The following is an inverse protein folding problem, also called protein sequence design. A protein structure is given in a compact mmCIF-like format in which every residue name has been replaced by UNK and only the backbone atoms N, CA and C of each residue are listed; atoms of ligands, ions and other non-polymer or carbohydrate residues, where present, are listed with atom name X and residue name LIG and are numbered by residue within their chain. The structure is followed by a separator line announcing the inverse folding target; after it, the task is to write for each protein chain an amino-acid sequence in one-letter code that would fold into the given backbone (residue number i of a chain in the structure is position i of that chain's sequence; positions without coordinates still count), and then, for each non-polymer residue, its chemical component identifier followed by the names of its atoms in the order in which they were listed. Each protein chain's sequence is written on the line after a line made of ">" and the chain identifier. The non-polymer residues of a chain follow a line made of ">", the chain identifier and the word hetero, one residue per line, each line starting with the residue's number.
data_IF_523348155932
#
_entry.id   IF_523348155932
#
_cell.length_a   1.000
_cell.length_b   1.000
_cell.length_c   1.000
_cell.angle_alpha   90.00
_cell.angle_beta   90.00
_cell.angle_gamma   90.00
#
_symmetry.space_group_name_H-M   'P 1'
#
loop_
_entity.id
_entity.type
_entity.pdbx_description
1 polymer ?
#
# COMPACT_ATOMS: atom_id res chain seq x y z
N UNK A 1 63.16 -22.32 -17.38
CA UNK A 1 62.07 -23.94 -15.93
C UNK A 1 61.15 -22.78 -15.43
N UNK A 2 59.94 -22.80 -15.50
CA UNK A 2 59.15 -22.57 -14.37
C UNK A 2 58.93 -23.21 -13.15
N UNK A 3 59.32 -22.50 -11.92
CA UNK A 3 59.25 -22.87 -10.88
C UNK A 3 57.91 -24.21 -10.46
N UNK A 4 58.17 -24.58 -9.36
CA UNK A 4 57.28 -25.52 -8.73
C UNK A 4 56.24 -24.78 -8.13
N UNK A 5 56.72 -24.29 -7.59
CA UNK A 5 55.51 -23.00 -6.57
C UNK A 5 54.99 -22.27 -7.70
N UNK A 6 55.75 -22.10 -8.92
CA UNK A 6 54.45 -20.78 -10.05
C UNK A 6 53.54 -21.94 -10.37
N UNK A 7 53.80 -22.93 -11.04
CA UNK A 7 52.68 -24.16 -11.10
C UNK A 7 51.62 -24.01 -10.14
N UNK A 8 52.01 -24.70 -9.11
CA UNK A 8 50.97 -24.86 -7.72
C UNK A 8 50.11 -23.24 -7.81
N UNK A 9 50.72 -22.10 -7.84
CA UNK A 9 49.80 -20.83 -7.82
C UNK A 9 49.21 -20.74 -9.27
N UNK A 10 49.05 -20.80 -10.14
CA UNK A 10 48.77 -20.56 -11.28
C UNK A 10 47.19 -22.40 -11.41
N UNK A 11 47.65 -23.25 -10.87
CA UNK A 11 46.47 -23.78 -10.59
C UNK A 11 45.67 -23.76 -9.38
N UNK A 12 45.74 -23.01 -8.10
CA UNK A 12 45.11 -22.33 -7.34
C UNK A 12 44.47 -21.71 -7.99
N UNK A 13 44.24 -20.37 -8.65
CA UNK A 13 44.44 -19.21 -9.47
C UNK A 13 42.95 -19.63 -10.19
N UNK A 14 43.62 -20.77 -11.15
CA UNK A 14 42.53 -21.76 -12.30
C UNK A 14 41.36 -22.38 -11.56
N UNK A 15 41.31 -22.91 -10.67
CA UNK A 15 40.45 -23.53 -9.75
C UNK A 15 39.83 -22.27 -9.17
N UNK A 16 39.74 -21.71 -8.41
CA UNK A 16 39.13 -20.56 -7.64
C UNK A 16 38.57 -19.55 -9.01
N UNK A 17 39.11 -19.66 -10.30
CA UNK A 17 38.16 -18.59 -10.77
C UNK A 17 37.41 -19.88 -11.92
N UNK A 18 37.21 -21.00 -11.80
CA UNK A 18 36.65 -22.10 -12.12
C UNK A 18 35.28 -22.16 -10.97
N UNK A 19 35.74 -22.19 -10.16
CA UNK A 19 34.87 -22.34 -8.89
C UNK A 19 33.82 -21.04 -8.97
N UNK A 20 33.97 -20.14 -9.14
CA UNK A 20 33.62 -18.32 -9.40
C UNK A 20 32.54 -18.66 -10.77
N UNK A 21 33.19 -18.82 -11.70
CA UNK A 21 31.85 -19.09 -12.86
C UNK A 21 30.70 -20.12 -12.42
N UNK A 22 31.32 -21.42 -12.24
CA UNK A 22 30.14 -22.14 -11.30
C UNK A 22 29.55 -21.42 -10.69
N UNK A 23 29.59 -20.87 -9.51
CA UNK A 23 28.99 -20.54 -8.46
C UNK A 23 28.24 -19.27 -9.59
N UNK A 24 28.85 -18.58 -10.10
CA UNK A 24 28.04 -17.90 -11.14
C UNK A 24 26.54 -18.29 -11.81
N UNK A 25 26.46 -19.05 -12.61
CA UNK A 25 26.01 -20.09 -13.85
C UNK A 25 24.78 -20.37 -12.56
N UNK A 26 25.23 -21.50 -11.98
CA UNK A 26 24.54 -21.57 -10.71
C UNK A 26 23.31 -20.88 -10.02
N UNK A 27 23.68 -19.39 -9.75
CA UNK A 27 22.85 -18.62 -9.19
C UNK A 27 21.88 -18.07 -10.48
N UNK A 28 22.90 -17.96 -11.59
CA UNK A 28 22.05 -17.29 -12.37
C UNK A 28 20.65 -18.15 -12.97
N UNK A 29 21.09 -19.77 -12.60
CA UNK A 29 20.14 -20.80 -13.14
C UNK A 29 18.97 -20.69 -12.33
N UNK A 30 19.61 -20.36 -10.79
CA UNK A 30 18.36 -20.67 -9.99
C UNK A 30 17.76 -19.31 -9.69
N UNK A 31 18.25 -18.49 -10.04
CA UNK A 31 17.28 -17.34 -9.81
C UNK A 31 16.16 -17.07 -11.38
N UNK A 32 17.05 -17.33 -12.56
CA UNK A 32 15.57 -17.54 -13.80
C UNK A 32 14.56 -19.17 -13.87
N UNK A 33 15.12 -19.67 -13.00
CA UNK A 33 14.47 -20.97 -12.22
C UNK A 33 12.98 -20.29 -11.30
N UNK A 34 13.53 -19.84 -10.40
CA UNK A 34 12.88 -18.80 -9.61
C UNK A 34 11.51 -17.81 -9.97
N UNK A 35 12.62 -17.07 -10.79
CA UNK A 35 11.23 -16.70 -11.08
C UNK A 35 10.13 -16.89 -12.62
N UNK A 36 10.71 -18.23 -13.37
CA UNK A 36 9.73 -19.07 -13.94
C UNK A 36 8.39 -19.79 -12.81
N UNK A 37 8.92 -20.08 -11.57
CA UNK A 37 8.23 -21.14 -10.94
C UNK A 37 7.33 -19.50 -10.20
N UNK A 38 7.58 -18.60 -9.89
CA UNK A 38 7.02 -17.70 -9.45
C UNK A 38 5.95 -16.96 -10.32
N UNK A 39 6.37 -17.06 -11.66
CA UNK A 39 5.07 -16.78 -12.69
C UNK A 39 4.53 -17.45 -13.24
N UNK A 40 4.82 -18.81 -12.49
CA UNK A 40 3.54 -19.69 -13.15
C UNK A 40 2.70 -19.99 -12.02
N UNK A 41 3.23 -19.82 -10.64
CA UNK A 41 2.12 -19.42 -9.60
C UNK A 41 1.29 -18.81 -9.55
N UNK A 42 1.73 -17.14 -9.94
CA UNK A 42 0.47 -16.19 -10.05
C UNK A 42 0.02 -16.42 -10.98
N UNK A 43 0.00 -16.50 -11.92
CA UNK A 43 -0.68 -16.99 -13.11
C UNK A 43 -1.94 -17.36 -12.67
N UNK A 44 -1.63 -19.01 -12.07
CA UNK A 44 -2.41 -20.00 -11.63
C UNK A 44 -3.10 -19.55 -10.41
N UNK A 45 -2.70 -18.57 -9.62
CA UNK A 45 -3.72 -17.89 -8.62
C UNK A 45 -4.44 -16.82 -9.23
N UNK A 46 -3.72 -16.24 -10.41
CA UNK A 46 -4.89 -15.30 -10.90
C UNK A 46 -6.05 -15.91 -11.56
N UNK A 47 -5.99 -16.89 -12.20
CA UNK A 47 -6.89 -18.08 -12.70
C UNK A 47 -7.89 -18.31 -11.70
N UNK A 48 -7.24 -19.51 -10.58
CA UNK A 48 -8.39 -19.57 -9.61
C UNK A 48 -9.00 -18.78 -8.85
N UNK A 49 -8.63 -17.48 -8.09
CA UNK A 49 -9.22 -15.98 -8.01
C UNK A 49 -10.08 -15.90 -9.11
N UNK A 50 -10.10 -15.79 -10.06
CA UNK A 50 -11.06 -15.41 -11.12
C UNK A 50 -12.32 -15.78 -11.05
N UNK A 51 -12.04 -17.59 -11.41
CA UNK A 51 -13.14 -18.49 -11.14
C UNK A 51 -13.97 -18.17 -9.90
N UNK A 52 -13.01 -18.29 -8.67
CA UNK A 52 -13.75 -17.67 -7.27
C UNK A 52 -15.03 -16.68 -7.39
N UNK A 53 -14.42 -15.40 -7.90
CA UNK A 53 -15.15 -14.12 -7.84
C UNK A 53 -16.39 -14.72 -8.59
N UNK A 54 -16.23 -15.65 -10.37
CA UNK A 54 -17.59 -15.71 -10.58
C UNK A 54 -18.11 -16.30 -9.81
N UNK A 55 -18.35 -17.42 -9.45
CA UNK A 55 -19.17 -18.43 -8.55
C UNK A 55 -19.77 -17.89 -7.56
N UNK A 56 -19.09 -16.49 -6.47
CA UNK A 56 -19.74 -15.61 -6.03
C UNK A 56 -21.13 -15.16 -5.91
N UNK A 57 -22.28 -15.55 -5.10
CA UNK A 57 -23.68 -15.17 -5.09
C UNK A 57 -23.64 -13.33 -4.40
N UNK A 58 -24.69 -12.67 -5.00
CA UNK A 58 -24.43 -11.33 -5.35
C UNK A 58 -24.25 -10.56 -4.25
N UNK A 59 -24.98 -11.60 -2.19
CA UNK A 59 -24.48 -10.52 -1.28
C UNK A 59 -22.96 -11.23 -1.23
N UNK A 60 -22.60 -12.14 -1.28
CA UNK A 60 -21.26 -12.12 -0.75
C UNK A 60 -20.32 -11.07 -1.77
N UNK A 61 -20.57 -10.87 -3.55
CA UNK A 61 -19.94 -10.01 -3.75
C UNK A 61 -20.37 -8.63 -3.30
N UNK A 62 -21.37 -8.49 -2.67
CA UNK A 62 -22.25 -6.93 -2.51
C UNK A 62 -20.97 -7.02 -1.02
N UNK A 63 -20.68 -8.11 0.01
CA UNK A 63 -19.73 -8.11 0.95
C UNK A 63 -18.41 -7.63 0.60
N UNK A 64 -17.74 -8.27 -0.16
CA UNK A 64 -16.27 -8.11 -0.73
C UNK A 64 -15.95 -6.57 -1.15
N UNK A 65 -16.88 -5.53 -1.05
CA UNK A 65 -16.95 -3.97 -1.10
C UNK A 65 -16.62 -3.08 -0.27
N UNK A 66 -16.60 -3.92 1.61
CA UNK A 66 -16.78 -3.23 2.82
C UNK A 66 -15.25 -3.40 3.49
N UNK A 67 -14.61 -2.43 3.82
CA UNK A 67 -13.87 -2.64 5.11
C UNK A 67 -14.43 -2.13 5.84
N UNK A 68 -14.36 -2.91 7.24
CA UNK A 68 -14.78 -2.68 8.77
C UNK A 68 -14.03 -2.09 9.72
N UNK A 69 -14.02 -1.16 10.64
CA UNK A 69 -13.11 -1.28 12.17
C UNK A 69 -14.24 -2.15 12.66
N UNK A 70 -13.97 -2.71 13.81
CA UNK A 70 -14.01 -3.18 15.16
C UNK A 70 -13.32 -2.87 16.43
N UNK A 71 -14.01 -3.47 17.54
CA UNK A 71 -13.55 -2.74 18.65
C UNK A 71 -12.72 -3.91 19.49
N UNK A 72 -11.67 -3.90 20.18
CA UNK A 72 -10.98 -5.03 20.72
C UNK A 72 -9.69 -5.88 20.07
N UNK A 73 -9.09 -6.46 20.91
CA UNK A 73 -7.53 -7.23 20.59
C UNK A 73 -8.12 -8.61 20.37
N UNK A 74 -9.01 -8.71 20.14
CA UNK A 74 -9.39 -10.01 19.30
C UNK A 74 -10.82 -9.93 18.66
N UNK A 75 -11.26 -10.96 17.78
CA UNK A 75 -12.96 -10.50 17.03
C UNK A 75 -13.77 -11.47 17.80
N UNK A 76 -14.54 -9.69 17.91
CA UNK A 76 -15.77 -9.90 18.80
C UNK A 76 -16.94 -10.49 17.86
N UNK A 77 -18.02 -10.89 18.35
CA UNK A 77 -19.45 -11.41 17.49
C UNK A 77 -19.67 -10.54 16.53
N UNK A 78 -19.59 -9.53 16.45
CA UNK A 78 -20.09 -8.62 15.65
C UNK A 78 -18.79 -8.74 14.01
N UNK A 79 -17.87 -8.62 14.23
CA UNK A 79 -16.84 -8.82 12.90
C UNK A 79 -16.73 -10.15 12.56
N UNK A 80 -16.98 -11.34 13.62
CA UNK A 80 -17.08 -12.80 13.43
C UNK A 80 -18.30 -12.69 12.42
N UNK A 81 -19.20 -12.43 12.60
CA UNK A 81 -20.72 -12.31 11.87
C UNK A 81 -20.60 -11.20 10.36
N UNK A 82 -19.83 -10.36 10.59
CA UNK A 82 -19.39 -9.59 9.42
C UNK A 82 -18.71 -10.45 7.67
N UNK A 83 -17.79 -10.98 8.91
CA UNK A 83 -16.85 -11.76 7.98
C UNK A 83 -17.32 -12.58 7.40
N UNK A 84 -17.99 -13.93 8.28
CA UNK A 84 -18.11 -15.23 8.26
C UNK A 84 -20.04 -15.34 7.28
N UNK A 85 -20.49 -14.19 7.70
CA UNK A 85 -22.26 -14.13 7.21
C UNK A 85 -22.50 -13.45 6.15
N UNK A 86 -21.68 -12.22 6.34
CA UNK A 86 -21.93 -11.12 5.09
C UNK A 86 -20.53 -10.74 4.58
N UNK A 87 -19.84 -11.73 4.25
CA UNK A 87 -18.81 -11.68 3.44
C UNK A 87 -17.86 -10.55 2.84
N UNK A 88 -17.61 -9.54 4.32
CA UNK A 88 -17.01 -8.62 4.16
C UNK A 88 -15.52 -8.61 3.23
N UNK A 89 -15.09 -7.83 2.54
CA UNK A 89 -13.37 -7.91 1.92
C UNK A 89 -12.69 -7.46 2.90
N UNK A 90 -12.67 -6.63 3.77
CA UNK A 90 -11.65 -6.55 5.17
C UNK A 90 -12.26 -6.07 6.54
N UNK A 91 -11.05 -5.56 7.05
CA UNK A 91 -10.92 -4.92 7.94
C UNK A 91 -10.19 -4.19 8.42
N UNK A 92 -10.10 -2.85 8.73
CA UNK A 92 -8.99 -2.19 9.43
C UNK A 92 -8.66 -2.17 10.76
N UNK A 93 -7.30 -2.06 10.99
CA UNK A 93 -7.05 -2.22 12.70
C UNK A 93 -6.76 -1.39 12.68
N UNK A 94 -6.99 -0.39 14.17
CA UNK A 94 -6.78 1.04 14.58
C UNK A 94 -6.02 0.71 16.05
N UNK A 95 -5.72 1.82 16.71
CA UNK A 95 -4.59 1.50 17.65
C UNK A 95 -5.35 0.81 18.72
N UNK A 96 -6.67 0.68 19.52
CA UNK A 96 -7.17 0.23 20.20
C UNK A 96 -7.13 -1.47 19.88
N UNK A 97 -6.48 -1.51 18.65
CA UNK A 97 -6.56 -3.19 18.38
C UNK A 97 -5.55 -3.79 18.54
N UNK A 98 -4.26 -3.05 19.11
CA UNK A 98 -2.86 -3.34 18.70
C UNK A 98 -2.07 -3.43 20.71
N UNK A 99 -1.89 -4.38 21.06
CA UNK A 99 -1.20 -4.67 22.13
C UNK A 99 0.32 -4.99 21.77
N UNK A 100 0.52 -6.00 21.36
CA UNK A 100 1.80 -6.82 21.13
C UNK A 100 1.90 -7.36 19.73
N UNK A 101 3.46 -7.66 19.15
CA UNK A 101 3.62 -8.86 17.85
C UNK A 101 2.55 -9.86 18.05
N UNK A 102 2.60 -10.43 19.21
CA UNK A 102 1.92 -11.98 19.31
C UNK A 102 0.82 -11.67 19.13
N UNK A 103 0.20 -10.80 20.24
CA UNK A 103 -1.53 -10.61 20.08
C UNK A 103 -1.74 -10.23 18.52
N UNK A 104 -1.27 -9.33 17.96
CA UNK A 104 -1.04 -8.49 16.60
C UNK A 104 -1.94 -10.29 15.29
N UNK A 105 -0.44 -10.47 15.74
CA UNK A 105 -0.06 -11.91 14.60
C UNK A 105 -1.32 -13.42 15.08
N UNK A 106 -2.02 -13.47 15.83
CA UNK A 106 -2.69 -13.93 16.58
C UNK A 106 -4.40 -13.55 15.68
N UNK A 107 -4.39 -11.96 16.20
CA UNK A 107 -5.60 -11.55 15.90
C UNK A 107 -6.29 -11.58 14.20
N UNK A 108 -4.61 -11.35 13.03
CA UNK A 108 -5.04 -11.10 11.85
C UNK A 108 -5.10 -12.31 11.37
N UNK A 109 -4.51 -13.55 12.46
CA UNK A 109 -5.03 -14.97 11.48
C UNK A 109 -5.96 -15.61 11.68
N UNK A 110 -6.88 -15.32 13.11
CA UNK A 110 -7.75 -15.29 13.59
C UNK A 110 -8.67 -14.99 12.48
N UNK A 111 -8.66 -13.79 12.03
CA UNK A 111 -9.69 -13.38 11.56
C UNK A 111 -10.03 -13.44 9.79
N UNK A 112 -8.43 -13.84 9.47
CA UNK A 112 -8.30 -14.42 8.09
C UNK A 112 -9.01 -15.92 7.81
N UNK A 113 -9.35 -16.14 9.15
CA UNK A 113 -9.51 -18.15 9.49
C UNK A 113 -11.22 -18.21 9.54
N UNK A 114 -11.65 -16.89 9.63
CA UNK A 114 -13.48 -16.63 9.63
C UNK A 114 -13.85 -16.66 7.88
N UNK A 115 -12.80 -16.20 7.05
CA UNK A 115 -13.18 -15.83 5.73
C UNK A 115 -13.37 -17.16 5.01
N UNK A 116 -13.50 -17.54 3.75
CA UNK A 116 -13.42 -18.02 2.62
C UNK A 116 -12.44 -17.54 1.61
N UNK A 117 -12.77 -15.98 1.88
CA UNK A 117 -12.29 -15.30 0.44
C UNK A 117 -10.80 -14.36 1.42
N UNK A 118 -9.68 -14.30 1.39
CA UNK A 118 -8.55 -14.17 1.97
C UNK A 118 -8.69 -12.40 2.01
N UNK A 119 -9.15 -11.87 2.82
CA UNK A 119 -9.54 -10.21 3.59
C UNK A 119 -8.52 -9.17 3.29
N UNK A 120 -8.95 -8.10 3.41
CA UNK A 120 -8.15 -7.24 3.44
C UNK A 120 -7.73 -6.86 4.79
N UNK A 121 -6.61 -6.59 5.59
CA UNK A 121 -6.03 -6.21 6.84
C UNK A 121 -5.54 -4.97 6.45
N UNK A 122 -6.02 -4.15 6.60
CA UNK A 122 -5.52 -2.96 6.66
C UNK A 122 -5.20 -1.29 8.18
N UNK A 123 -4.47 -0.92 7.64
CA UNK A 123 -3.51 -0.18 8.80
C UNK A 123 -3.49 1.14 8.17
N UNK A 124 -3.44 2.37 9.13
CA UNK A 124 -2.71 3.38 8.94
C UNK A 124 -1.30 3.66 9.43
N UNK A 125 -0.30 3.03 8.53
CA UNK A 125 0.68 2.85 9.05
C UNK A 125 1.32 4.20 7.98
N UNK A 126 1.36 5.46 8.46
CA UNK A 126 2.19 6.48 7.69
C UNK A 126 3.39 7.23 8.28
N UNK A 127 3.37 6.81 9.74
CA UNK A 127 4.65 7.35 10.35
C UNK A 127 4.58 8.83 11.01
N UNK A 128 5.24 9.05 11.99
CA UNK A 128 4.80 10.39 12.67
C UNK A 128 3.69 10.73 13.27
N UNK A 129 2.45 11.47 13.12
CA UNK A 129 1.42 11.82 13.62
C UNK A 129 0.09 10.36 13.47
N UNK A 130 0.27 10.01 12.25
CA UNK A 130 -0.34 8.97 11.60
C UNK A 130 0.35 7.41 11.66
N UNK A 131 0.50 6.90 13.53
CA UNK A 131 1.34 5.64 13.46
C UNK A 131 0.37 4.68 14.20
N UNK A 132 -0.13 3.87 13.92
CA UNK A 132 -1.03 3.05 14.68
C UNK A 132 0.20 2.11 15.62
N UNK A 133 1.28 1.72 14.72
CA UNK A 133 2.12 1.14 15.23
C UNK A 133 3.04 1.76 15.67
N UNK A 134 3.63 1.44 16.54
CA UNK A 134 4.68 2.42 17.60
C UNK A 134 6.30 1.67 18.04
N UNK A 135 7.44 2.50 18.06
CA UNK A 135 8.72 1.39 18.44
C UNK A 135 8.11 0.94 20.04
N UNK A 136 8.73 0.08 20.66
CA UNK A 136 9.30 -1.36 20.00
C UNK A 136 8.66 -2.49 19.56
N UNK A 137 7.49 -2.08 19.12
CA UNK A 137 6.31 -3.21 17.95
C UNK A 137 7.00 -2.76 16.62
N UNK A 138 7.14 -1.93 16.03
CA UNK A 138 7.92 -2.20 15.10
C UNK A 138 9.00 -1.04 15.20
N UNK A 139 10.58 -1.08 14.27
CA UNK A 139 11.65 -1.13 14.24
C UNK A 139 11.57 0.96 13.73
N UNK A 140 10.52 1.15 12.77
CA UNK A 140 10.35 2.70 12.25
C UNK A 140 9.55 3.64 12.23
N UNK A 141 9.38 4.86 13.02
CA UNK A 141 8.04 5.32 12.94
C UNK A 141 7.83 6.73 11.81
N UNK A 142 8.98 7.26 10.98
CA UNK A 142 9.69 8.00 10.23
C UNK A 142 8.34 8.72 9.60
N UNK A 143 8.33 10.00 9.67
CA UNK A 143 7.05 10.65 9.44
C UNK A 143 7.74 10.96 7.57
N UNK A 144 6.55 10.96 7.01
CA UNK A 144 6.43 11.69 5.60
C UNK A 144 7.49 13.02 4.93
N UNK A 145 7.13 13.80 5.60
CA UNK A 145 7.75 15.21 6.54
C UNK A 145 9.41 14.70 6.67
N UNK A 146 10.29 14.00 7.11
CA UNK A 146 11.28 13.85 7.47
C UNK A 146 12.06 12.91 6.40
N UNK A 147 11.20 12.34 5.51
CA UNK A 147 11.96 11.40 4.04
C UNK A 147 12.94 12.58 3.14
N UNK A 148 13.89 12.02 2.85
CA UNK A 148 14.59 13.03 2.23
C UNK A 148 14.84 12.32 0.85
N UNK A 149 14.86 11.45 0.03
CA UNK A 149 15.11 10.85 -1.17
C UNK A 149 14.53 9.62 -1.38
N UNK A 150 14.21 9.64 -2.61
CA UNK A 150 13.88 8.43 -3.11
C UNK A 150 14.31 7.33 -2.69
N UNK A 151 15.33 6.71 -2.50
CA UNK A 151 16.36 5.66 -1.73
C UNK A 151 15.71 5.58 0.20
N UNK A 152 15.59 6.63 0.77
CA UNK A 152 15.18 6.65 2.27
C UNK A 152 13.89 6.38 2.04
N UNK A 153 12.82 7.05 0.68
CA UNK A 153 11.11 6.56 0.90
C UNK A 153 11.42 5.22 0.53
N UNK A 154 11.97 4.81 -0.37
CA UNK A 154 11.78 3.22 -0.45
C UNK A 154 12.25 2.02 0.44
N UNK A 155 13.32 2.92 1.16
CA UNK A 155 13.79 1.84 2.50
C UNK A 155 12.96 1.96 3.86
N UNK A 156 12.49 2.90 4.18
CA UNK A 156 11.14 3.28 4.84
C UNK A 156 9.89 2.46 4.58
N UNK A 157 9.76 2.49 3.59
CA UNK A 157 8.38 1.81 3.51
C UNK A 157 8.53 0.03 3.42
N UNK A 158 9.99 -0.24 2.41
CA UNK A 158 10.10 -1.22 2.28
C UNK A 158 10.61 -1.93 3.50
N UNK A 159 11.14 -1.72 5.09
CA UNK A 159 11.40 -1.70 6.31
C UNK A 159 9.88 -2.03 6.78
N UNK A 160 9.37 -0.98 7.02
CA UNK A 160 7.60 -1.09 7.51
C UNK A 160 6.79 -2.24 7.02
N UNK A 161 6.97 -2.22 5.74
CA UNK A 161 6.16 -3.53 5.10
C UNK A 161 6.37 -4.68 4.96
N UNK A 162 7.78 -4.85 5.91
CA UNK A 162 8.40 -6.25 6.09
C UNK A 162 7.77 -6.38 7.61
N UNK A 163 7.45 -5.35 8.54
CA UNK A 163 7.58 -5.63 9.44
C UNK A 163 5.81 -5.56 9.79
N UNK A 164 5.02 -4.92 8.92
CA UNK A 164 3.57 -5.36 8.95
C UNK A 164 3.26 -6.52 8.08
N UNK A 165 4.39 -7.21 6.89
CA UNK A 165 3.60 -8.78 6.98
C UNK A 165 3.98 -9.65 7.91
N UNK A 166 5.19 -9.51 8.58
CA UNK A 166 5.05 -10.32 9.64
C UNK A 166 4.02 -10.67 11.12
N UNK A 167 3.36 -9.26 11.04
CA UNK A 167 2.30 -9.10 11.69
C UNK A 167 0.63 -9.28 11.10
N UNK A 168 1.02 -9.86 9.69
CA UNK A 168 -0.12 -10.45 8.65
C UNK A 168 -0.81 -9.28 8.11
N UNK A 169 -0.93 -7.93 8.54
CA UNK A 169 -1.31 -6.78 7.81
C UNK A 169 -1.09 -6.93 6.75
N UNK A 170 -1.69 -6.82 5.56
CA UNK A 170 -1.67 -7.19 3.85
C UNK A 170 -1.62 -5.51 3.07
N UNK A 171 -2.90 -4.75 3.85
CA UNK A 171 -2.69 -3.53 2.77
C UNK A 171 -2.19 -2.18 3.88
N UNK A 172 -1.33 -1.06 3.51
CA UNK A 172 -0.98 0.47 4.00
C UNK A 172 -1.56 1.11 3.62
N UNK A 173 -2.53 1.94 3.93
CA UNK A 173 -3.17 3.50 4.11
C UNK A 173 -2.27 4.49 3.57
N UNK A 174 -1.21 4.21 2.65
CA UNK A 174 0.02 5.20 2.91
C UNK A 174 0.85 5.17 1.59
N UNK A 175 1.24 5.72 0.61
CA UNK A 175 1.53 7.15 0.98
C UNK A 175 0.29 8.24 1.24
N UNK A 176 0.51 9.37 1.87
CA UNK A 176 -0.37 10.52 1.54
C UNK A 176 0.86 11.82 0.07
N UNK A 177 0.13 11.74 -0.82
CA UNK A 177 0.36 12.55 -2.24
C UNK A 177 -0.28 13.79 -2.50
N UNK A 178 -1.21 14.02 -0.56
CA UNK A 178 -1.56 15.71 -1.09
C UNK A 178 -0.57 16.68 -1.05
N UNK A 179 -0.59 17.76 -1.90
CA UNK A 179 0.41 18.95 -1.54
C UNK A 179 -0.54 20.00 -1.11
N UNK A 180 0.62 19.98 -0.71
CA UNK A 180 0.40 21.14 1.34
C UNK A 180 1.49 21.53 1.56
N UNK A 181 0.85 23.23 1.51
CA UNK A 181 2.30 24.32 2.06
C UNK A 181 0.98 25.63 2.86
N UNK A 182 0.09 25.16 3.43
CA UNK A 182 -0.52 26.07 4.97
C UNK A 182 0.11 24.64 5.76
N UNK A 183 0.90 25.80 6.31
CA UNK A 183 1.30 24.99 8.02
C UNK A 183 0.58 25.05 8.79
N UNK A 184 -0.78 25.67 8.96
CA UNK A 184 -2.19 25.08 9.50
C UNK A 184 -2.99 23.91 9.19
N UNK A 185 -2.87 23.67 8.04
CA UNK A 185 -3.33 22.07 7.50
C UNK A 185 -3.00 21.21 8.18
N UNK A 186 -3.98 20.62 8.60
CA UNK A 186 -3.94 19.29 9.63
C UNK A 186 -3.32 17.94 8.61
N UNK A 187 -3.21 18.22 7.43
CA UNK A 187 -2.23 17.58 6.87
C UNK A 187 -0.87 17.76 6.74
N UNK A 188 -0.45 19.04 7.23
CA UNK A 188 0.89 19.47 6.94
C UNK A 188 2.20 18.75 7.78
N UNK A 189 2.17 18.19 8.69
CA UNK A 189 2.70 17.26 9.03
C UNK A 189 2.89 15.92 8.38
N UNK A 190 1.78 15.60 7.96
CA UNK A 190 1.73 14.04 6.90
C UNK A 190 2.08 14.17 5.65
N UNK A 191 2.70 15.09 5.25
CA UNK A 191 2.83 15.31 3.80
C UNK A 191 4.45 15.10 3.34
N UNK A 192 4.82 14.90 2.35
CA UNK A 192 6.37 14.97 1.59
C UNK A 192 6.85 16.74 1.32
N UNK A 193 8.21 17.27 2.30
CA UNK A 193 8.37 18.48 1.86
C UNK A 193 9.08 18.80 1.02
N UNK A 194 9.48 17.88 -0.23
CA UNK A 194 10.32 17.73 -1.16
C UNK A 194 9.38 17.04 -2.46
N UNK A 195 10.07 16.36 -3.30
CA UNK A 195 8.85 16.16 -4.40
C UNK A 195 8.22 14.89 -4.49
N UNK A 196 7.17 15.21 -4.58
CA UNK A 196 6.08 14.49 -3.83
C UNK A 196 6.45 13.42 -4.75
N UNK A 197 6.26 13.21 -5.93
CA UNK A 197 6.06 12.42 -6.89
C UNK A 197 7.47 11.10 -7.06
N UNK A 198 7.90 11.80 -6.39
CA UNK A 198 9.36 11.19 -6.51
C UNK A 198 9.48 10.15 -4.81
N UNK A 199 9.46 11.32 -4.07
CA UNK A 199 9.04 10.23 -2.79
C UNK A 199 7.78 9.14 -2.68
N UNK A 200 6.73 9.44 -3.05
CA UNK A 200 5.46 8.35 -3.54
C UNK A 200 6.11 7.49 -4.04
N UNK A 201 6.66 7.69 -4.67
CA UNK A 201 6.90 5.97 -6.06
C UNK A 201 8.56 5.49 -5.34
N UNK A 202 9.11 6.07 -4.57
CA UNK A 202 9.56 5.15 -3.56
C UNK A 202 8.84 4.81 -2.90
N UNK A 203 8.07 5.11 -1.81
CA UNK A 203 7.49 4.24 -0.97
C UNK A 203 6.11 3.19 -1.77
N UNK A 204 5.61 3.59 -2.60
CA UNK A 204 4.72 2.72 -3.45
C UNK A 204 5.77 1.35 -3.64
N UNK A 205 7.29 1.73 -4.11
CA UNK A 205 7.95 0.71 -4.70
C UNK A 205 8.45 -0.13 -3.63
N UNK A 206 8.89 0.29 -2.36
CA UNK A 206 9.03 -0.18 -1.66
C UNK A 206 8.23 -1.03 -0.79
N UNK A 207 6.76 -0.25 -0.37
CA UNK A 207 5.62 -1.31 0.21
C UNK A 207 5.23 -2.28 -1.08
N UNK A 208 5.45 -2.27 -2.13
CA UNK A 208 5.20 -3.35 -3.07
C UNK A 208 6.25 -4.70 -3.09
N UNK A 209 7.64 -4.32 -3.04
CA UNK A 209 8.45 -5.34 -2.87
C UNK A 209 8.14 -6.16 -1.59
N UNK A 210 8.27 -4.87 -0.53
CA UNK A 210 7.74 -5.72 0.59
C UNK A 210 5.87 -7.07 0.85
N UNK A 211 5.42 -6.88 -0.78
CA UNK A 211 4.41 -7.75 -1.05
C UNK A 211 3.23 -7.11 0.28
N UNK A 212 3.18 -5.67 0.63
CA UNK A 212 2.09 -5.15 0.79
C UNK A 212 1.38 -4.42 -0.30
N UNK A 213 0.06 -3.80 -0.39
CA UNK A 213 -1.00 -3.30 -1.07
C UNK A 213 -0.55 -1.47 -0.42
N UNK A 214 0.32 -1.03 -1.19
CA UNK A 214 0.05 0.69 -1.24
C UNK A 214 -1.27 0.72 -1.69
N UNK A 215 -2.08 1.75 -0.28
CA UNK A 215 -3.27 2.86 -0.93
C UNK A 215 -3.09 4.34 -0.60
N UNK A 216 -2.58 5.04 -1.63
CA UNK A 216 -2.16 6.38 -2.18
C UNK A 216 -3.10 6.97 -2.07
N UNK A 217 -3.48 8.59 -1.15
CA UNK A 217 -4.87 9.19 -0.49
C UNK A 217 -4.37 10.44 -0.46
N UNK A 218 -5.22 11.15 -0.24
CA UNK A 218 -6.24 11.18 -0.48
C UNK A 218 -7.03 11.91 -1.30
N UNK A 219 -7.09 11.06 -3.09
CA UNK A 219 -7.41 11.54 -4.15
C UNK A 219 -9.39 12.87 -4.10
N UNK A 220 -9.44 13.34 -4.32
CA UNK A 220 -8.77 14.21 -5.32
C UNK A 220 -7.58 15.13 -5.13
N UNK A 221 -6.86 15.11 -3.48
CA UNK A 221 -6.34 16.03 -2.63
C UNK A 221 -7.06 17.13 -2.24
N UNK A 222 -6.99 17.30 -0.80
CA UNK A 222 -7.30 18.18 0.35
C UNK A 222 -7.33 19.64 -0.22
N UNK A 223 -5.99 19.92 -0.51
CA UNK A 223 -6.11 21.46 -0.98
C UNK A 223 -5.39 21.97 -0.22
N UNK A 224 -5.40 23.27 0.44
CA UNK A 224 -4.58 23.99 1.72
C UNK A 224 -5.44 24.25 2.54
N UNK A 225 -6.49 23.65 2.56
CA UNK A 225 -7.79 23.72 3.94
C UNK A 225 -6.76 23.90 5.37
N UNK A 226 -7.41 24.27 6.28
CA UNK A 226 -6.66 23.91 7.42
C UNK A 226 -7.83 23.07 8.40
N UNK A 227 -9.13 23.06 8.09
CA UNK A 227 -9.94 21.65 8.70
C UNK A 227 -9.70 20.68 8.48
N UNK A 228 -9.76 19.75 9.73
CA UNK A 228 -10.13 18.46 9.87
C UNK A 228 -11.38 18.16 8.97
N UNK A 229 -11.17 17.04 8.09
CA UNK A 229 -12.53 16.76 7.20
C UNK A 229 -13.08 15.64 7.97
N UNK A 230 -12.62 15.25 9.67
CA UNK A 230 -13.44 14.32 9.98
C UNK A 230 -14.22 15.61 11.00
N UNK A 231 -14.23 16.52 11.36
CA UNK A 231 -15.22 17.48 11.63
C UNK A 231 -15.99 18.66 10.85
N UNK A 232 -15.99 18.66 9.37
CA UNK A 232 -16.35 19.61 8.57
C UNK A 232 -16.02 18.69 7.27
N UNK A 233 -16.65 18.54 6.15
CA UNK A 233 -16.97 18.61 4.86
C UNK A 233 -15.74 19.54 4.15
N UNK A 234 -14.87 18.78 3.41
CA UNK A 234 -13.51 19.45 2.89
C UNK A 234 -13.91 20.44 1.76
N UNK A 235 -13.91 21.34 1.64
CA UNK A 235 -14.12 22.16 0.50
C UNK A 235 -13.26 22.93 -0.38
N UNK A 236 -12.74 22.13 -1.33
CA UNK A 236 -11.67 23.24 -2.09
C UNK A 236 -12.21 23.80 -3.62
N UNK A 237 -11.51 25.06 -3.38
CA UNK A 237 -11.57 26.04 -4.87
C UNK A 237 -11.24 25.58 -5.91
N UNK A 238 -11.51 24.37 -6.63
CA UNK A 238 -11.27 23.79 -7.51
C UNK A 238 -11.89 24.12 -9.24
N UNK A 239 -11.61 24.50 -10.04
CA UNK A 239 -11.87 25.05 -11.32
C UNK A 239 -11.41 23.81 -12.17
N UNK A 240 -12.20 23.86 -13.18
CA UNK A 240 -11.50 22.47 -14.32
C UNK A 240 -10.96 23.06 -14.70
N UNK A 241 -10.59 23.65 -15.34
CA UNK A 241 -9.58 24.67 -16.09
C UNK A 241 -8.21 24.32 -15.73
N UNK A 242 -7.91 23.92 -13.94
CA UNK A 242 -6.71 23.96 -12.81
C UNK A 242 -6.86 22.23 -12.66
N UNK A 243 -7.86 21.37 -13.46
CA UNK A 243 -7.38 20.46 -12.35
C UNK A 243 -6.20 19.58 -13.02
N UNK A 244 -5.96 19.31 -14.39
CA UNK A 244 -4.36 18.92 -14.57
C UNK A 244 -3.81 18.90 -13.78
N UNK A 245 -3.40 20.64 -13.38
CA UNK A 245 -2.26 20.85 -12.71
C UNK A 245 -2.29 20.48 -11.17
N UNK A 246 -3.98 20.42 -10.92
CA UNK A 246 -4.02 19.82 -9.10
C UNK A 246 -3.51 18.32 -9.52
N UNK A 247 -4.49 17.74 -9.89
CA UNK A 247 -3.81 16.35 -9.91
C UNK A 247 -2.78 16.27 -10.67
N UNK A 248 -1.67 16.64 -10.85
CA UNK A 248 0.03 16.20 -11.54
C UNK A 248 0.53 15.34 -10.67
N UNK A 249 0.52 15.30 -9.47
CA UNK A 249 1.13 14.54 -8.31
C UNK A 249 0.52 13.50 -8.37
N UNK A 250 -0.74 13.02 -8.62
CA UNK A 250 -1.84 11.79 -8.40
C UNK A 250 -1.44 10.86 -9.68
N UNK A 251 -1.31 12.08 -10.77
CA UNK A 251 -1.38 11.27 -12.32
C UNK A 251 0.25 10.53 -12.82
N UNK A 252 1.10 11.18 -12.33
CA UNK A 252 2.65 10.80 -11.98
C UNK A 252 2.69 8.98 -11.18
N UNK A 253 2.47 9.78 -10.24
CA UNK A 253 2.05 8.32 -9.06
C UNK A 253 1.16 7.07 -9.45
N UNK A 254 0.20 7.07 -10.18
CA UNK A 254 -0.67 6.65 -10.52
C UNK A 254 -0.08 5.87 -12.06
N UNK A 255 1.13 6.37 -12.49
CA UNK A 255 1.13 5.90 -13.73
C UNK A 255 2.42 4.41 -13.23
N UNK A 256 2.88 4.62 -11.86
CA UNK A 256 3.79 3.50 -11.50
C UNK A 256 3.13 2.44 -11.76
N UNK A 257 3.32 1.18 -12.00
CA UNK A 257 3.04 0.21 -11.74
C UNK A 257 2.50 -0.77 -10.89
N UNK A 258 3.15 -0.13 -9.72
CA UNK A 258 3.30 -0.77 -8.46
C UNK A 258 1.67 -0.31 -7.65
N UNK A 259 1.00 1.17 -8.48
CA UNK A 259 -0.12 1.87 -7.95
C UNK A 259 -1.34 1.14 -7.55
N UNK A 260 -1.58 0.18 -6.92
CA UNK A 260 -2.58 -0.73 -7.08
C UNK A 260 -3.65 -0.32 -6.50
N UNK A 261 -3.82 0.69 -5.83
CA UNK A 261 -5.09 0.97 -4.97
C UNK A 261 -4.84 2.34 -3.90
N UNK A 262 -5.90 3.19 -4.46
CA UNK A 262 -6.01 4.70 -3.80
C UNK A 262 -7.88 5.24 -3.27
N UNK A 263 -7.15 6.53 -1.94
CA UNK A 263 -8.42 6.15 -1.02
C UNK A 263 -9.14 7.70 -1.99
N UNK A 264 -10.34 7.43 -1.68
CA UNK A 264 -11.10 8.79 -2.44
C UNK A 264 -11.45 9.32 -0.74
N UNK A 265 -10.75 10.44 -0.82
CA UNK A 265 -11.13 11.49 0.14
C UNK A 265 -12.60 12.42 0.00
N UNK A 266 -13.34 12.60 1.25
CA UNK A 266 -14.35 13.59 1.43
C UNK A 266 -14.43 14.88 0.86
N UNK A 267 -14.00 15.00 -0.16
CA UNK A 267 -13.20 16.47 -0.69
C UNK A 267 -14.51 16.90 -1.55
N UNK A 268 -15.09 18.28 -1.31
CA UNK A 268 -16.09 18.66 -2.45
C UNK A 268 -15.72 19.88 -3.11
N UNK A 269 -15.64 19.82 -5.00
CA UNK A 269 -15.38 20.66 -5.33
C UNK A 269 -16.85 21.26 -6.24
N UNK A 270 -16.93 22.29 -5.51
CA UNK A 270 -18.54 22.58 -6.16
C UNK A 270 -18.74 22.84 -7.56
N UNK A 271 -17.72 23.52 -8.11
CA UNK A 271 -17.67 23.80 -9.54
C UNK A 271 -17.02 23.12 -10.69
N UNK A 272 -16.54 21.53 -10.25
CA UNK A 272 -16.42 20.57 -10.68
C UNK A 272 -17.66 19.56 -10.63
N UNK A 273 -18.32 18.92 -8.98
CA UNK A 273 -19.24 18.02 -8.69
C UNK A 273 -19.92 18.68 -7.51
N UNK A 274 -21.34 18.68 -7.86
CA UNK A 274 -22.19 19.09 -6.31
C UNK A 274 -22.01 17.82 -5.33
N UNK A 275 -21.62 16.54 -5.34
CA UNK A 275 -21.07 15.39 -4.44
C UNK A 275 -19.85 15.59 -4.27
N UNK A 276 -19.56 15.52 -2.63
CA UNK A 276 -18.20 14.85 -2.35
C UNK A 276 -17.66 13.49 -3.11
N UNK A 277 -16.27 14.01 -3.95
CA UNK A 277 -15.29 13.43 -4.82
C UNK A 277 -15.68 11.78 -4.04
N UNK A 278 -15.67 11.16 -2.97
CA UNK A 278 -16.28 9.56 -2.72
C UNK A 278 -17.47 9.01 -3.56
N UNK A 279 -18.37 10.03 -3.35
CA UNK A 279 -19.88 10.19 -3.86
C UNK A 279 -19.70 10.34 -5.39
N UNK A 280 -19.09 11.06 -6.18
CA UNK A 280 -18.73 12.19 -7.49
C UNK A 280 -18.53 10.92 -8.61
N UNK A 281 -19.53 10.44 -9.23
CA UNK A 281 -19.38 9.58 -10.61
C UNK A 281 -17.87 10.48 -11.61
N UNK A 282 -18.44 11.63 -11.69
CA UNK A 282 -17.42 12.65 -11.76
C UNK A 282 -15.67 12.15 -11.60
N UNK A 283 -15.60 12.28 -10.37
CA UNK A 283 -14.05 12.50 -9.43
C UNK A 283 -13.75 10.77 -9.83
N UNK A 284 -14.55 9.45 -9.48
CA UNK A 284 -14.48 8.65 -9.55
C UNK A 284 -14.22 7.60 -11.23
N UNK A 285 -15.35 7.92 -11.81
CA UNK A 285 -15.59 7.31 -13.19
C UNK A 285 -14.48 8.36 -14.18
N UNK A 286 -15.05 9.62 -14.56
CA UNK A 286 -14.81 10.25 -15.41
C UNK A 286 -13.50 10.76 -15.25
N UNK A 287 -12.88 11.52 -13.81
CA UNK A 287 -11.48 11.89 -13.68
C UNK A 287 -10.39 10.50 -13.21
N UNK A 288 -10.95 9.73 -12.43
CA UNK A 288 -10.17 8.86 -12.25
C UNK A 288 -9.73 7.65 -12.88
N UNK A 289 -10.98 7.18 -13.36
CA UNK A 289 -10.65 5.98 -14.67
C UNK A 289 -10.89 6.02 -16.21
N UNK A 290 -11.64 7.34 -16.37
CA UNK A 290 -11.26 7.37 -17.92
C UNK A 290 -10.47 8.56 -17.94
N UNK A 291 -9.59 9.67 -17.29
CA UNK A 291 -8.84 10.83 -17.72
C UNK A 291 -7.57 9.94 -17.55
N UNK A 292 -7.20 9.75 -15.88
CA UNK A 292 -6.27 9.53 -15.36
C UNK A 292 -5.66 7.80 -15.59
N UNK A 293 -6.85 7.39 -16.08
CA UNK A 293 -6.65 5.50 -16.28
C UNK A 293 -6.38 4.71 -15.54
N UNK A 294 -6.55 4.85 -14.23
CA UNK A 294 -6.14 4.61 -12.95
C UNK A 294 -7.46 2.98 -12.75
N UNK A 295 -6.51 1.73 -12.96
CA UNK A 295 -7.12 0.46 -12.95
C UNK A 295 -7.18 -0.03 -11.56
N UNK A 296 -6.36 0.16 -10.55
CA UNK A 296 -6.59 -0.24 -9.09
C UNK A 296 -7.70 0.03 -8.21
N UNK A 297 -7.83 -0.74 -7.16
CA UNK A 297 -8.87 -0.74 -6.15
C UNK A 297 -8.82 0.73 -5.95
N UNK A 298 -9.77 1.29 -5.37
CA UNK A 298 -10.29 2.68 -5.44
C UNK A 298 -11.29 2.05 -3.74
N UNK A 299 -11.14 3.12 -2.77
CA UNK A 299 -11.57 2.83 -1.17
C UNK A 299 -12.18 4.44 -0.81
N UNK A 300 -13.19 4.38 -0.43
CA UNK A 300 -13.30 5.58 0.25
C UNK A 300 -12.67 6.03 1.60
N UNK A 301 -12.95 7.38 1.51
CA UNK A 301 -12.09 7.21 3.52
C UNK A 301 -13.22 7.08 4.59
N UNK A 302 -13.11 7.30 5.45
CA UNK A 302 -13.96 6.60 6.51
C UNK A 302 -15.48 7.26 6.32
N UNK A 303 -16.57 6.12 6.62
CA UNK A 303 -18.36 7.11 6.29
C UNK A 303 -18.75 6.95 7.54
#
# INVERSE_FOLDING_TARGET
>A
MVSRRSRIITIIILSISFLSIVSYFLFTYNAKNKANIDTLNQNSVVQDSKEDFLDMTLEEKVGQLFIFGFWGTEPDYYITKMISERYIGGVILLGYNLESPKQIRKLTSDLQSLSKTPLFISIDQEGGTVSRLKPPIVSDDTAQKEIKDEADAYNVAYTRGIELKVLGINMNFSPVVDNITNENSFLYDRVFRDDITLLANGMVNGDSDAKRIPVIKHFPGHGNESQDPHDVLSVVNLERKDLESYLKDFKVVFENKNSHAVMIGHILAPKISSDPASLSKIFVTDILREDLKFKGISITDDI
#
